data_IF_191306969854
#
_entry.id   IF_191306969854
#
_cell.length_a   1.000
_cell.length_b   1.000
_cell.length_c   1.000
_cell.angle_alpha   90.00
_cell.angle_beta   90.00
_cell.angle_gamma   90.00
#
_symmetry.space_group_name_H-M   'P 1'
#
loop_
_entity.id
_entity.type
_entity.pdbx_description
1 polymer ?
#
# COMPACT_ATOMS: atom_id res chain seq x y z
N UNK A 1 5.00 -0.58 -25.70
CA UNK A 1 4.35 -1.47 -25.09
C UNK A 1 4.26 -1.12 -24.12
N UNK A 2 2.90 -1.09 -24.14
CA UNK A 2 2.16 -0.94 -22.75
C UNK A 2 2.15 -2.03 -21.46
N UNK A 3 2.71 -2.06 -20.62
CA UNK A 3 3.02 -3.51 -19.61
C UNK A 3 1.51 -3.06 -19.10
N UNK A 4 0.56 -4.12 -19.17
CA UNK A 4 -0.15 -4.57 -18.33
C UNK A 4 0.12 -4.81 -16.91
N UNK A 5 0.12 -3.55 -16.03
CA UNK A 5 1.23 -4.85 -14.65
C UNK A 5 -0.14 -5.15 -13.91
N UNK A 6 -0.16 -6.45 -13.91
CA UNK A 6 -1.40 -6.61 -13.02
C UNK A 6 -0.70 -7.83 -11.28
N UNK A 7 -0.78 -6.16 -10.98
CA UNK A 7 -0.47 -6.72 -9.17
C UNK A 7 -1.66 -7.42 -8.56
N UNK A 8 -1.14 -8.78 -8.15
CA UNK A 8 -2.27 -9.38 -7.67
C UNK A 8 -3.12 -8.79 -6.56
N UNK A 9 -3.93 -9.03 -5.79
CA UNK A 9 -4.67 -8.43 -4.87
C UNK A 9 -4.21 -8.86 -3.11
N UNK A 10 -4.02 -8.49 -2.61
CA UNK A 10 -3.75 -8.91 -1.10
C UNK A 10 -4.90 -9.68 -1.28
N UNK A 11 -4.63 -11.26 -0.53
CA UNK A 11 -5.42 -12.34 -0.52
C UNK A 11 -5.49 -12.98 1.23
N UNK A 12 -4.53 -11.97 2.03
CA UNK A 12 -4.11 -12.32 3.62
C UNK A 12 -2.86 -12.80 3.47
N UNK A 13 -2.65 -14.13 4.38
CA UNK A 13 -1.03 -14.36 4.60
C UNK A 13 -0.77 -14.93 3.23
N UNK A 14 -1.41 -15.74 2.94
CA UNK A 14 -1.30 -16.62 1.58
C UNK A 14 -0.66 -16.19 0.49
N UNK A 15 -0.25 -14.85 0.25
CA UNK A 15 0.56 -14.27 -0.98
C UNK A 15 1.06 -12.79 -0.37
N UNK A 16 1.27 -12.69 1.11
CA UNK A 16 1.60 -11.58 1.92
C UNK A 16 3.01 -10.90 0.90
N UNK A 17 3.86 -11.82 1.30
CA UNK A 17 5.40 -11.93 0.85
C UNK A 17 5.52 -10.74 -0.29
N UNK A 18 5.01 -12.09 -1.46
CA UNK A 18 4.89 -10.98 -3.11
C UNK A 18 3.99 -10.29 -3.03
N UNK A 19 2.81 -10.34 -2.44
CA UNK A 19 2.41 -9.08 -2.78
C UNK A 19 3.15 -7.59 -2.40
N UNK A 20 3.65 -7.81 -1.22
CA UNK A 20 4.39 -6.41 -0.49
C UNK A 20 5.42 -6.38 -1.29
N UNK A 21 6.48 -7.47 -2.43
CA UNK A 21 7.37 -7.14 -2.45
C UNK A 21 6.62 -6.08 -3.72
N UNK A 22 6.02 -6.93 -4.55
CA UNK A 22 5.65 -6.45 -5.74
C UNK A 22 5.13 -5.06 -5.39
N UNK A 23 4.26 -4.51 -4.89
CA UNK A 23 3.34 -3.42 -4.56
C UNK A 23 4.27 -1.88 -3.94
N UNK A 24 5.43 -2.38 -2.88
CA UNK A 24 6.19 -1.63 -2.79
C UNK A 24 7.70 -1.37 -4.28
N UNK A 25 7.90 -2.31 -4.98
CA UNK A 25 8.45 -2.08 -5.92
C UNK A 25 7.95 -1.10 -7.01
N UNK A 26 6.77 -1.06 -7.37
CA UNK A 26 5.39 -0.52 -7.78
C UNK A 26 6.04 1.44 -7.13
N UNK A 27 5.44 1.13 -6.08
CA UNK A 27 5.46 2.33 -5.43
C UNK A 27 6.76 3.16 -5.48
N UNK A 28 8.01 2.80 -5.12
CA UNK A 28 9.52 2.76 -5.90
C UNK A 28 9.21 3.79 -7.11
N UNK A 29 8.79 2.77 -8.26
CA UNK A 29 8.99 3.49 -9.29
C UNK A 29 8.14 4.79 -9.82
N UNK A 30 6.63 4.93 -8.77
CA UNK A 30 5.91 6.22 -9.02
C UNK A 30 6.42 7.19 -7.93
N UNK A 31 7.85 6.94 -7.25
CA UNK A 31 8.37 8.03 -6.58
C UNK A 31 6.96 8.04 -5.22
N UNK A 32 6.72 7.17 -4.63
CA UNK A 32 5.62 7.03 -3.59
C UNK A 32 5.70 5.92 -2.31
N UNK A 33 7.01 5.29 -2.28
CA UNK A 33 7.19 4.65 -1.12
C UNK A 33 8.19 6.01 -0.16
N UNK A 34 8.52 6.59 -0.84
CA UNK A 34 8.83 7.08 0.65
C UNK A 34 7.79 7.90 1.55
N UNK A 35 6.54 8.14 1.60
CA UNK A 35 5.67 8.55 2.48
C UNK A 35 5.03 7.45 2.71
N UNK A 36 4.90 6.01 2.36
CA UNK A 36 4.56 4.86 3.40
C UNK A 36 5.60 4.60 4.00
N UNK A 37 6.99 4.48 3.87
CA UNK A 37 7.83 4.35 4.36
C UNK A 37 8.03 5.25 6.21
N UNK A 38 7.96 6.52 6.06
CA UNK A 38 8.29 7.46 6.71
C UNK A 38 7.39 8.03 7.11
N UNK A 39 6.05 8.58 6.68
CA UNK A 39 5.12 9.14 6.49
C UNK A 39 4.94 10.45 5.61
N UNK A 40 3.72 11.22 5.57
CA UNK A 40 4.07 12.45 4.64
C UNK A 40 4.60 13.43 6.03
N UNK A 41 5.78 14.18 5.19
CA UNK A 41 6.31 15.56 5.99
C UNK A 41 5.35 16.72 6.36
N UNK A 42 3.98 16.79 5.85
CA UNK A 42 3.02 17.88 5.82
C UNK A 42 2.84 19.03 4.69
N UNK A 43 4.15 19.07 3.88
CA UNK A 43 3.89 19.61 2.50
C UNK A 43 2.69 18.59 1.79
N UNK A 44 2.08 19.87 1.00
CA UNK A 44 0.93 19.71 0.43
C UNK A 44 1.70 18.88 -0.92
N UNK A 45 2.24 18.82 -1.18
CA UNK A 45 3.56 17.55 -2.29
C UNK A 45 3.18 16.22 -1.29
N UNK A 46 3.59 16.03 0.03
CA UNK A 46 3.86 15.01 0.32
C UNK A 46 2.50 14.48 0.93
N UNK A 47 1.49 15.13 1.32
CA UNK A 47 -0.15 14.92 1.16
C UNK A 47 -0.90 14.46 0.04
N UNK A 48 -0.59 15.24 -1.19
CA UNK A 48 -0.86 14.47 -2.50
C UNK A 48 -0.26 12.94 -2.44
N UNK A 49 1.27 13.00 -2.66
CA UNK A 49 2.04 11.88 -3.01
C UNK A 49 1.17 10.50 -1.81
N UNK A 50 0.92 10.62 -0.74
CA UNK A 50 0.28 10.17 0.49
C UNK A 50 -1.17 9.66 0.56
N UNK A 51 -1.69 10.56 -0.41
CA UNK A 51 -3.18 10.15 -0.77
C UNK A 51 -3.12 9.09 -1.76
N UNK A 52 -2.43 9.33 -2.70
CA UNK A 52 -2.17 8.97 -4.35
C UNK A 52 -1.62 7.18 -3.80
N UNK A 53 -0.58 6.82 -2.68
CA UNK A 53 0.05 5.59 -2.27
C UNK A 53 -1.09 4.54 -1.05
N UNK A 54 -1.79 5.24 -0.97
CA UNK A 54 -2.74 5.00 0.11
C UNK A 54 -3.93 4.22 -0.99
N UNK A 55 -4.36 5.20 -2.07
CA UNK A 55 -5.62 4.64 -3.27
C UNK A 55 -5.12 3.59 -3.78
N UNK A 56 -3.68 3.70 -4.01
CA UNK A 56 -2.88 2.43 -5.13
C UNK A 56 -3.13 0.92 -4.20
N UNK A 57 -2.71 1.53 -2.52
CA UNK A 57 -2.69 0.01 -2.08
C UNK A 57 -3.60 -0.51 -1.65
N UNK A 58 -5.12 0.54 -1.16
CA UNK A 58 -6.50 -0.26 -1.41
C UNK A 58 -6.87 -0.67 -2.70
N UNK A 59 -6.77 -0.01 -3.77
CA UNK A 59 -7.13 -1.09 -4.93
C UNK A 59 -6.60 -2.33 -5.09
N UNK A 60 -4.97 -2.54 -4.74
CA UNK A 60 -4.41 -3.78 -4.45
C UNK A 60 -4.67 -4.67 -3.08
N UNK A 61 -5.92 -4.18 -1.77
CA UNK A 61 -6.40 -5.00 -1.31
C UNK A 61 -7.80 -6.13 -1.56
N UNK A 62 -7.94 -7.28 -1.11
CA UNK A 62 -9.31 -7.25 -1.45
C UNK A 62 -10.47 -6.96 -0.17
N UNK A 63 -11.55 -6.32 -0.71
CA UNK A 63 -12.60 -5.99 -0.11
C UNK A 63 -12.92 -6.74 1.24
N UNK A 64 -12.40 -8.17 1.35
CA UNK A 64 -12.98 -8.69 2.72
C UNK A 64 -12.00 -8.16 3.73
N UNK A 65 -10.41 -7.85 3.08
CA UNK A 65 -9.64 -7.16 4.11
C UNK A 65 -9.80 -5.70 4.80
N UNK A 66 -10.44 -5.00 3.55
CA UNK A 66 -10.65 -3.58 3.82
C UNK A 66 -11.88 -3.18 5.00
N UNK A 67 -12.40 -3.67 5.49
CA UNK A 67 -13.80 -3.86 6.03
C UNK A 67 -13.09 -3.09 7.58
N UNK A 68 -11.84 -2.51 8.05
CA UNK A 68 -11.30 -2.38 9.18
C UNK A 68 -11.06 -1.03 8.81
N UNK A 69 -10.87 -0.60 7.46
CA UNK A 69 -9.85 0.52 7.44
C UNK A 69 -10.36 2.36 7.49
N UNK A 70 -11.71 2.05 7.87
CA UNK A 70 -12.27 3.51 8.29
C UNK A 70 -11.33 4.45 8.96
N UNK A 71 -10.83 3.76 10.12
CA UNK A 71 -9.46 4.73 11.14
C UNK A 71 -8.58 5.03 10.49
N UNK A 72 -8.02 4.67 9.37
CA UNK A 72 -6.82 4.83 8.74
C UNK A 72 -6.13 5.73 8.28
N UNK A 73 -5.45 6.95 8.49
CA UNK A 73 -5.49 8.18 7.97
C UNK A 73 -4.34 8.19 6.70
N UNK A 74 -3.32 7.64 7.26
CA UNK A 74 -1.97 7.33 6.23
C UNK A 74 -1.66 6.11 5.42
N UNK A 75 -0.93 5.88 4.11
CA UNK A 75 -0.48 5.31 3.57
C UNK A 75 0.70 4.42 4.13
N UNK A 76 1.81 4.81 5.04
CA UNK A 76 2.39 4.61 6.13
C UNK A 76 1.48 3.80 6.88
N UNK A 77 0.68 3.79 7.81
CA UNK A 77 -0.84 3.54 8.68
C UNK A 77 -1.52 2.36 8.13
N UNK A 78 -1.71 2.80 6.51
CA UNK A 78 -2.30 1.37 6.06
C UNK A 78 -1.20 0.05 5.67
N UNK A 79 -0.33 0.40 5.65
CA UNK A 79 1.01 -0.29 5.07
C UNK A 79 1.41 -1.05 6.76
N UNK A 80 1.57 -0.55 7.08
CA UNK A 80 2.29 -0.88 9.36
C UNK A 80 0.92 -1.74 9.17
N UNK A 81 -0.49 -1.15 9.23
CA UNK A 81 -1.32 -2.33 9.73
C UNK A 81 -1.58 -4.02 9.07
N UNK A 82 -1.35 -3.49 7.25
CA UNK A 82 -1.37 -4.99 6.56
C UNK A 82 -0.34 -5.35 7.03
N UNK A 83 0.69 -5.14 6.92
CA UNK A 83 1.94 -5.91 7.26
C UNK A 83 2.11 -6.69 9.39
N UNK A 84 1.21 -6.18 10.19
CA UNK A 84 0.91 -6.39 11.48
C UNK A 84 -0.33 -7.49 11.16
N UNK A 85 -0.88 -7.46 10.59
CA UNK A 85 -2.42 -9.07 9.98
C UNK A 85 -1.56 -9.68 9.48
N UNK A 86 -0.71 -9.55 8.36
CA UNK A 86 -0.37 -10.64 7.58
C UNK A 86 1.39 -10.61 7.17
N UNK A 87 2.06 -10.27 7.65
CA UNK A 87 3.53 -10.58 7.89
C UNK A 87 4.08 -11.82 8.48
N UNK A 88 2.89 -12.28 9.47
CA UNK A 88 3.34 -13.23 10.28
C UNK A 88 2.21 -14.58 10.69
N UNK A 89 2.50 -15.78 9.85
CA UNK A 89 2.76 -16.72 10.43
C UNK A 89 4.70 -16.93 10.28
#
# INVERSE_FOLDING_TARGET
MTLYLQVEKLRGLDNYKAWAMTVRSFLETEDLWSVVDNGPDGTDEDLYRDRKAKFIIMCLVEAKICQFMACIRTSKDLWTYLRKQHSSR
#
